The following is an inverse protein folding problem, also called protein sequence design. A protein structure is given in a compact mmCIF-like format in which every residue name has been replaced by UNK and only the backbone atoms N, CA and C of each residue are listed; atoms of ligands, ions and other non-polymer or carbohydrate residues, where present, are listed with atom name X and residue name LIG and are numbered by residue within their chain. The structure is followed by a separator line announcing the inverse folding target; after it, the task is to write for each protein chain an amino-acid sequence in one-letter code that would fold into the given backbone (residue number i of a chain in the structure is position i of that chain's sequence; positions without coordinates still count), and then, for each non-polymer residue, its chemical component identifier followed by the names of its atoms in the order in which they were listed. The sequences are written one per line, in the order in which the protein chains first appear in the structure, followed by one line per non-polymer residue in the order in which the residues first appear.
data_IF_997693191087
#
_entry.id   IF_997693191087
#
_cell.length_a   1.000
_cell.length_b   1.000
_cell.length_c   1.000
_cell.angle_alpha   90.00
_cell.angle_beta   90.00
_cell.angle_gamma   90.00
#
_symmetry.space_group_name_H-M   'P 1'
#
loop_
_entity.id
_entity.type
_entity.pdbx_description
1 polymer ?
#
# COMPACT_ATOMS: atom_id res chain seq x y z
N UNK A 1 -30.67 45.88 34.63
CA UNK A 1 -30.75 44.49 34.55
C UNK A 1 -30.98 43.69 35.59
N UNK A 2 -32.49 43.12 35.46
CA UNK A 2 -32.64 41.77 36.51
C UNK A 2 -31.68 40.54 36.32
N UNK A 3 -32.16 39.94 37.41
CA UNK A 3 -31.34 38.26 37.26
C UNK A 3 -31.76 37.39 35.97
N UNK A 4 -32.69 37.80 35.82
CA UNK A 4 -33.85 36.72 34.44
C UNK A 4 -33.46 37.16 33.09
N UNK A 5 -32.57 38.86 33.14
CA UNK A 5 -32.40 39.31 31.46
C UNK A 5 -30.73 38.86 31.65
N UNK A 6 -30.47 39.42 32.76
CA UNK A 6 -28.64 38.51 32.84
C UNK A 6 -28.41 37.16 32.89
N UNK A 7 -29.47 36.39 33.12
CA UNK A 7 -29.56 34.82 32.47
C UNK A 7 -29.57 34.47 30.88
N UNK A 8 -31.09 35.08 31.01
CA UNK A 8 -31.09 35.13 29.42
C UNK A 8 -30.03 35.67 28.32
N UNK A 9 -28.78 36.81 28.41
CA UNK A 9 -28.05 37.25 28.06
C UNK A 9 -26.89 35.86 27.99
N UNK A 10 -26.43 35.47 28.99
CA UNK A 10 -25.54 34.66 29.34
C UNK A 10 -26.22 33.03 28.97
N UNK A 11 -27.38 32.67 28.60
CA UNK A 11 -27.47 31.43 27.94
C UNK A 11 -27.60 31.82 25.82
N UNK A 12 -27.91 32.85 25.94
CA UNK A 12 -28.01 33.25 24.76
C UNK A 12 -26.06 33.58 24.04
N UNK A 13 -24.87 33.80 24.72
CA UNK A 13 -23.99 33.75 24.65
C UNK A 13 -23.52 32.10 24.57
N UNK A 14 -24.17 31.34 25.12
CA UNK A 14 -23.57 29.75 25.45
C UNK A 14 -23.93 28.93 24.06
N UNK A 15 -25.22 29.84 23.82
CA UNK A 15 -25.42 29.21 22.88
C UNK A 15 -25.03 29.51 21.17
N UNK A 16 -24.53 30.63 20.99
CA UNK A 16 -23.96 31.28 20.24
C UNK A 16 -22.49 30.42 20.24
N UNK A 17 -21.51 30.31 21.32
CA UNK A 17 -20.34 29.28 21.54
C UNK A 17 -20.68 28.02 20.91
N UNK A 18 -21.83 27.72 21.82
CA UNK A 18 -22.31 25.96 21.47
C UNK A 18 -22.36 26.05 19.67
N UNK A 19 -23.23 26.93 19.39
CA UNK A 19 -23.04 26.84 17.38
C UNK A 19 -21.60 26.93 16.72
N UNK A 20 -20.97 27.95 17.64
CA UNK A 20 -19.66 28.05 16.61
C UNK A 20 -18.57 26.81 16.67
N UNK A 21 -18.51 26.27 17.85
CA UNK A 21 -17.91 24.64 18.12
C UNK A 21 -18.27 23.75 16.98
N UNK A 22 -19.81 23.80 17.44
CA UNK A 22 -20.40 22.77 16.24
C UNK A 22 -20.37 23.09 14.71
N UNK A 23 -20.34 24.29 14.32
CA UNK A 23 -19.55 24.89 12.82
C UNK A 23 -17.67 24.02 12.89
N UNK A 24 -17.03 24.34 13.32
CA UNK A 24 -15.97 24.05 14.04
C UNK A 24 -15.70 22.56 13.51
N UNK A 25 -16.92 21.83 14.30
CA UNK A 25 -16.63 20.15 14.43
C UNK A 25 -17.02 19.75 12.96
N UNK A 26 -18.20 20.48 12.89
CA UNK A 26 -18.70 19.65 11.26
C UNK A 26 -17.67 20.19 10.28
N UNK A 27 -17.02 21.25 10.25
CA UNK A 27 -15.69 21.43 9.06
C UNK A 27 -14.74 20.70 9.42
N UNK A 28 -14.52 20.22 10.37
CA UNK A 28 -13.17 18.91 10.64
C UNK A 28 -13.76 17.96 10.55
N UNK A 29 -14.78 17.55 10.41
CA UNK A 29 -14.87 16.04 10.03
C UNK A 29 -15.43 16.27 8.61
N UNK A 30 -15.75 17.25 8.20
CA UNK A 30 -15.51 17.41 6.43
C UNK A 30 -14.02 17.30 6.07
N UNK A 31 -12.92 17.83 6.82
CA UNK A 31 -11.81 17.71 6.37
C UNK A 31 -11.42 16.02 6.50
N UNK A 32 -11.70 15.87 7.37
CA UNK A 32 -11.17 13.99 8.29
C UNK A 32 -11.31 13.16 7.04
N UNK A 33 -13.09 13.70 6.48
CA UNK A 33 -13.63 12.78 5.85
C UNK A 33 -12.61 12.64 4.36
N UNK A 34 -12.28 13.42 3.93
CA UNK A 34 -11.49 14.13 2.26
C UNK A 34 -10.31 13.17 2.66
N UNK A 35 -9.46 13.92 3.77
CA UNK A 35 -8.58 12.80 4.26
C UNK A 35 -8.34 11.24 4.07
N UNK A 36 -9.64 10.99 4.72
CA UNK A 36 -9.93 9.33 4.86
C UNK A 36 -10.36 8.83 3.38
N UNK A 37 -10.84 9.60 2.47
CA UNK A 37 -10.69 9.37 1.44
C UNK A 37 -10.08 9.49 0.37
N UNK A 38 -8.73 10.03 0.66
CA UNK A 38 -7.74 10.12 -0.19
C UNK A 38 -6.47 8.94 0.17
N UNK A 39 -6.55 8.98 1.69
CA UNK A 39 -5.76 7.51 2.44
C UNK A 39 -6.45 6.42 1.28
N UNK A 40 -7.76 6.30 1.47
CA UNK A 40 -8.25 4.93 1.17
C UNK A 40 -7.57 4.39 -0.88
N UNK A 41 -7.89 6.11 -1.79
CA UNK A 41 -7.23 6.10 -2.82
C UNK A 41 -5.86 5.39 -2.48
N UNK A 42 -5.30 6.29 -1.76
CA UNK A 42 -3.85 5.80 -1.63
C UNK A 42 -2.88 4.27 -1.26
N UNK A 43 -4.18 4.11 -0.88
CA UNK A 43 -3.57 2.38 -0.22
C UNK A 43 -4.49 1.45 -1.14
N UNK A 44 -5.17 1.87 -2.11
CA UNK A 44 -5.71 1.11 -3.28
C UNK A 44 -4.63 0.93 -4.50
N UNK A 45 -3.78 2.32 -4.29
CA UNK A 45 -2.39 2.58 -5.06
C UNK A 45 -1.63 1.99 -4.83
N UNK A 46 -1.11 1.24 -3.50
CA UNK A 46 -0.12 0.91 -3.26
C UNK A 46 -0.55 -0.74 -3.23
N UNK A 47 -1.51 -1.02 -3.01
CA UNK A 47 -1.95 -2.56 -2.97
C UNK A 47 -1.99 -2.91 -4.37
N UNK A 48 -2.46 -2.30 -5.47
CA UNK A 48 -2.22 -2.25 -7.00
C UNK A 48 -0.70 -2.38 -7.25
N UNK A 49 0.30 -1.57 -7.24
CA UNK A 49 1.75 -1.50 -7.00
C UNK A 49 2.37 -2.45 -6.46
N UNK A 50 1.86 -3.38 -5.51
CA UNK A 50 2.48 -4.26 -4.91
C UNK A 50 2.05 -5.67 -5.31
N UNK A 51 1.12 -5.60 -5.62
CA UNK A 51 0.27 -6.80 -6.96
C UNK A 51 1.52 -6.94 -8.25
N UNK A 52 1.53 -5.97 -8.70
CA UNK A 52 2.52 -5.54 -9.73
C UNK A 52 3.84 -6.01 -9.50
N UNK A 53 4.23 -5.83 -7.76
CA UNK A 53 5.63 -5.81 -7.94
C UNK A 53 5.89 -7.61 -7.54
N UNK A 54 4.87 -8.32 -6.83
CA UNK A 54 4.89 -9.66 -6.45
C UNK A 54 4.73 -10.43 -7.80
N UNK A 55 3.90 -9.87 -9.56
CA UNK A 55 4.20 -10.37 -10.17
C UNK A 55 5.27 -10.35 -11.37
N UNK A 56 5.94 -8.91 -11.09
CA UNK A 56 7.56 -9.10 -11.36
C UNK A 56 8.25 -9.92 -10.89
N UNK A 57 8.32 -10.10 -9.44
CA UNK A 57 9.27 -10.83 -8.83
C UNK A 57 8.93 -12.22 -8.95
N UNK A 58 7.66 -12.87 -9.50
CA UNK A 58 7.75 -14.14 -9.47
C UNK A 58 8.10 -14.40 -11.48
N UNK A 59 8.08 -13.14 -11.93
CA UNK A 59 8.97 -13.61 -13.00
C UNK A 59 10.17 -13.48 -13.27
N UNK A 60 10.52 -12.93 -12.32
CA UNK A 60 11.88 -13.07 -12.78
C UNK A 60 12.54 -14.16 -11.57
N UNK A 61 12.15 -14.80 -10.50
CA UNK A 61 12.55 -15.85 -10.11
C UNK A 61 11.64 -17.08 -11.06
N UNK A 62 11.26 -17.15 -12.56
CA UNK A 62 10.68 -17.88 -12.99
C UNK A 62 11.72 -18.19 -14.04
N UNK A 63 12.17 -16.41 -14.45
CA UNK A 63 13.50 -16.69 -15.79
C UNK A 63 14.55 -17.10 -14.69
N UNK A 64 14.93 -16.62 -13.65
CA UNK A 64 16.54 -17.33 -12.89
C UNK A 64 16.38 -19.01 -13.30
N UNK A 65 14.86 -19.30 -12.31
CA UNK A 65 14.40 -20.80 -12.76
C UNK A 65 15.17 -21.75 -14.04
N UNK A 66 14.74 -20.98 -15.15
CA UNK A 66 14.67 -21.67 -16.30
C UNK A 66 15.94 -21.50 -16.62
N UNK A 67 16.65 -20.44 -16.12
CA UNK A 67 18.46 -20.01 -17.00
C UNK A 67 19.06 -21.08 -15.81
N UNK A 68 18.87 -21.57 -14.82
CA UNK A 68 19.76 -22.27 -14.36
C UNK A 68 19.52 -23.99 -14.32
N UNK A 69 18.02 -23.94 -15.20
CA UNK A 69 17.92 -25.41 -15.58
C UNK A 69 18.64 -25.65 -17.13
N UNK A 70 18.55 -24.47 -17.98
CA UNK A 70 19.54 -24.40 -19.19
C UNK A 70 21.00 -24.39 -18.47
N UNK A 71 21.53 -23.66 -17.94
CA UNK A 71 23.09 -24.67 -16.89
C UNK A 71 23.26 -25.49 -16.75
N UNK A 72 22.16 -26.40 -15.82
CA UNK A 72 22.34 -27.62 -15.58
C UNK A 72 22.33 -28.59 -16.99
N UNK A 73 21.77 -28.43 -17.48
CA UNK A 73 21.36 -29.32 -19.21
C UNK A 73 22.42 -28.90 -19.53
N UNK A 74 23.08 -27.98 -19.89
CA UNK A 74 24.64 -27.64 -20.69
C UNK A 74 25.56 -28.25 -19.73
N UNK A 75 25.81 -28.04 -18.85
CA UNK A 75 26.94 -28.85 -17.58
C UNK A 75 26.67 -30.48 -17.93
N UNK A 76 25.41 -30.81 -18.15
CA UNK A 76 25.44 -32.32 -18.09
C UNK A 76 25.50 -32.84 -19.76
N UNK A 77 25.28 -32.16 -20.04
CA UNK A 77 25.57 -32.13 -21.61
C UNK A 77 27.55 -32.60 -21.85
N UNK A 78 27.68 -31.82 -21.53
CA UNK A 78 28.90 -31.64 -21.46
C UNK A 78 30.31 -32.49 -20.92
N UNK A 79 29.27 -33.04 -19.87
CA UNK A 79 29.70 -34.38 -18.66
C UNK A 79 29.86 -34.92 -19.54
N UNK A 80 28.70 -35.44 -19.70
CA UNK A 80 28.52 -36.74 -20.69
C UNK A 80 29.70 -36.57 -22.37
N UNK A 81 29.52 -35.64 -22.97
CA UNK A 81 30.68 -35.25 -24.15
C UNK A 81 31.73 -35.85 -23.42
N UNK A 82 32.26 -35.20 -22.48
CA UNK A 82 33.56 -35.33 -21.78
C UNK A 82 33.97 -36.92 -21.18
N UNK A 83 33.07 -37.92 -20.88
CA UNK A 83 33.13 -38.84 -20.41
C UNK A 83 32.96 -40.06 -21.58
N UNK A 84 32.25 -39.56 -22.87
CA UNK A 84 32.16 -39.66 -23.66
C UNK A 84 33.44 -40.37 -24.57
N UNK A 85 34.30 -39.22 -24.43
CA UNK A 85 35.76 -39.12 -25.26
C UNK A 85 36.66 -39.44 -24.30
N UNK A 86 36.20 -39.43 -23.12
CA UNK A 86 37.39 -40.38 -22.33
C UNK A 86 37.26 -42.10 -22.26
N UNK A 87 35.78 -42.48 -22.59
CA UNK A 87 35.70 -43.81 -22.80
C UNK A 87 36.35 -44.44 -24.11
N UNK A 88 36.54 -43.22 -25.54
CA UNK A 88 37.03 -43.65 -26.86
C UNK A 88 38.53 -43.67 -26.50
N UNK A 89 38.97 -42.49 -25.37
CA UNK A 89 40.56 -42.84 -25.82
C UNK A 89 41.17 -43.89 -25.28
N UNK A 90 40.49 -44.53 -24.41
CA UNK A 90 40.58 -45.53 -23.89
C UNK A 90 40.65 -47.08 -24.26
#
# INVERSE_FOLDING_TARGET
MDEFDNFIVKQENFNAYVGRQLERNADMLEHLSDYMSRVKGELKLISKHASMVTTQVEQVLKAQNDLLNEINNKKNDNAVRVMTRGGKMT
#
